data_IF_339734913982
#
_entry.id   IF_339734913982
#
_cell.length_a   1.000
_cell.length_b   1.000
_cell.length_c   1.000
_cell.angle_alpha   90.00
_cell.angle_beta   90.00
_cell.angle_gamma   90.00
#
_symmetry.space_group_name_H-M   'P 1'
#
loop_
_entity.id
_entity.type
_entity.pdbx_description
1 polymer ?
#
# COMPACT_ATOMS: atom_id res chain seq x y z
N UNK A 1 -13.09 16.68 13.57
CA UNK A 1 -13.40 15.82 11.95
C UNK A 1 -12.18 15.78 11.24
N UNK A 2 -11.60 14.44 11.87
CA UNK A 2 -10.87 13.69 10.94
C UNK A 2 -11.76 12.80 9.72
N UNK A 3 -11.19 13.42 8.42
CA UNK A 3 -11.81 12.22 7.24
C UNK A 3 -11.12 11.57 6.94
N UNK A 4 -11.25 10.15 7.86
CA UNK A 4 -10.69 9.03 7.07
C UNK A 4 -10.96 8.51 5.38
N UNK A 5 -10.25 9.19 4.86
CA UNK A 5 -10.18 8.94 3.10
C UNK A 5 -9.91 7.72 2.89
N UNK A 6 -10.23 6.38 2.97
CA UNK A 6 -9.03 5.42 2.74
C UNK A 6 -8.50 5.28 1.18
N UNK A 7 -7.47 5.34 0.99
CA UNK A 7 -6.91 5.17 -0.35
C UNK A 7 -5.74 4.36 0.02
N UNK A 8 -5.48 3.63 -0.78
CA UNK A 8 -5.24 2.11 -1.17
C UNK A 8 -4.34 0.95 0.12
N UNK A 9 -5.02 0.12 0.71
CA UNK A 9 -4.39 -0.78 2.00
C UNK A 9 -3.15 -1.21 0.96
N UNK A 10 -3.66 -1.97 -0.34
CA UNK A 10 -2.05 -2.40 -0.97
C UNK A 10 -1.22 -1.58 -1.37
N UNK A 11 -1.27 -0.24 -1.21
CA UNK A 11 0.13 0.67 -1.25
C UNK A 11 0.82 0.58 0.06
N UNK A 12 0.00 0.79 1.19
CA UNK A 12 0.59 0.60 2.59
C UNK A 12 1.40 -0.82 2.67
N UNK A 13 0.92 -1.93 2.22
CA UNK A 13 1.35 -2.81 2.54
C UNK A 13 1.99 -3.02 1.73
N UNK A 14 2.32 -2.50 0.51
CA UNK A 14 3.80 -2.98 -0.58
C UNK A 14 4.79 -2.13 0.13
N UNK A 15 4.58 -0.98 0.71
CA UNK A 15 5.75 -0.36 1.64
C UNK A 15 6.20 -0.77 3.01
N UNK A 16 5.16 -1.45 3.75
CA UNK A 16 5.97 -1.85 5.06
C UNK A 16 5.73 -3.48 4.50
N UNK A 17 5.89 -3.93 4.04
CA UNK A 17 6.76 -5.46 3.32
C UNK A 17 8.05 -5.05 3.39
N UNK A 18 8.65 -3.99 3.50
CA UNK A 18 9.89 -4.13 3.81
C UNK A 18 10.37 -4.62 5.06
N UNK A 19 11.70 -5.19 5.15
CA UNK A 19 12.58 -5.80 6.00
C UNK A 19 14.28 -5.07 6.15
N UNK A 20 13.94 -5.42 7.55
CA UNK A 20 15.67 -4.76 7.60
C UNK A 20 16.64 -5.80 6.71
N UNK A 21 17.89 -5.48 6.39
CA UNK A 21 18.68 -5.48 5.38
C UNK A 21 18.57 -5.74 4.07
N UNK A 22 17.11 -5.17 3.32
CA UNK A 22 16.53 -5.34 2.15
C UNK A 22 17.10 -3.78 1.38
N UNK A 23 17.39 -4.18 0.14
CA UNK A 23 17.92 -3.59 -0.59
C UNK A 23 17.13 -2.60 -1.61
N UNK A 24 16.92 -1.41 -1.44
CA UNK A 24 16.63 -0.98 -2.31
C UNK A 24 16.82 0.58 -3.00
N UNK A 25 16.36 0.27 -4.31
CA UNK A 25 16.92 1.30 -5.35
C UNK A 25 15.97 2.36 -5.98
N UNK A 26 15.94 3.79 -5.44
CA UNK A 26 15.29 4.58 -5.98
C UNK A 26 16.36 5.06 -7.34
N UNK A 27 15.56 5.38 -8.10
CA UNK A 27 15.80 6.04 -9.76
C UNK A 27 14.64 6.50 -10.57
N UNK A 28 15.02 7.05 -11.53
CA UNK A 28 14.89 8.26 -12.29
C UNK A 28 15.39 8.45 -13.79
N UNK A 29 14.83 8.46 -14.71
CA UNK A 29 14.76 8.81 -15.96
C UNK A 29 14.36 9.43 -17.05
N UNK A 30 15.56 10.06 -17.44
CA UNK A 30 15.00 11.30 -18.64
C UNK A 30 15.07 10.95 -19.77
N UNK A 31 14.26 11.01 -20.56
CA UNK A 31 14.10 10.10 -21.94
C UNK A 31 13.51 10.81 -23.17
N UNK A 32 14.43 10.22 -24.16
CA UNK A 32 14.02 11.13 -25.58
C UNK A 32 12.72 11.45 -25.55
N UNK A 33 11.37 10.60 -25.32
CA UNK A 33 10.35 10.95 -26.01
C UNK A 33 9.38 10.39 -24.01
N UNK A 34 8.23 10.08 -24.96
CA UNK A 34 7.04 8.93 -23.83
C UNK A 34 7.03 6.94 -24.25
N UNK A 35 7.95 7.13 -25.20
CA UNK A 35 7.16 5.69 -25.79
C UNK A 35 8.14 4.69 -26.11
N UNK A 36 8.77 4.14 -25.39
CA UNK A 36 10.11 3.21 -25.32
C UNK A 36 9.92 2.65 -26.71
N UNK A 37 8.29 1.85 -26.88
CA UNK A 37 7.92 1.01 -28.09
C UNK A 37 8.10 1.72 -29.62
N UNK A 38 8.38 2.80 -29.52
CA UNK A 38 8.30 3.54 -30.70
C UNK A 38 10.04 3.89 -31.00
N UNK A 39 10.59 3.43 -29.99
CA UNK A 39 11.96 4.27 -30.27
C UNK A 39 12.75 4.77 -29.41
N UNK A 40 12.22 5.59 -28.40
CA UNK A 40 12.58 5.99 -27.74
C UNK A 40 13.51 5.73 -26.35
N UNK A 41 14.36 6.63 -25.82
CA UNK A 41 15.41 5.88 -25.24
C UNK A 41 15.86 6.63 -24.50
N UNK A 42 16.81 6.24 -23.28
CA UNK A 42 17.02 6.85 -22.14
C UNK A 42 18.12 7.75 -22.50
N UNK A 43 18.17 8.95 -21.63
CA UNK A 43 19.25 9.78 -21.67
C UNK A 43 19.76 10.02 -20.44
N UNK A 44 19.22 10.34 -19.30
CA UNK A 44 19.45 10.32 -18.23
C UNK A 44 19.01 8.67 -17.15
N UNK A 45 20.11 8.14 -16.23
CA UNK A 45 19.03 7.30 -15.30
C UNK A 45 20.13 7.58 -14.51
N UNK A 46 19.14 8.05 -13.44
CA UNK A 46 20.06 8.19 -11.85
C UNK A 46 19.50 7.68 -10.99
N UNK A 47 20.34 6.58 -10.04
CA UNK A 47 19.63 6.33 -8.97
C UNK A 47 20.48 6.13 -7.63
N UNK A 48 19.97 5.95 -6.46
CA UNK A 48 20.19 5.55 -5.01
C UNK A 48 20.00 4.60 -4.59
N UNK A 49 20.93 4.23 -4.09
CA UNK A 49 20.78 2.75 -3.31
C UNK A 49 20.34 2.67 -1.96
N UNK A 50 19.95 2.35 -1.14
CA UNK A 50 19.43 2.35 0.25
C UNK A 50 19.29 0.66 0.76
N UNK A 51 20.34 0.76 1.85
CA UNK A 51 19.75 -0.46 3.10
C UNK A 51 18.58 -0.21 4.06
N UNK A 52 17.31 -1.06 4.14
CA UNK A 52 16.95 -0.72 4.93
C UNK A 52 17.25 -1.01 6.15
N UNK A 53 17.43 -0.10 7.21
CA UNK A 53 18.21 -0.58 8.50
C UNK A 53 16.54 -0.75 9.49
N UNK A 54 16.82 -0.76 10.97
CA UNK A 54 15.87 -0.94 11.56
C UNK A 54 15.09 -0.20 11.59
N UNK A 55 13.41 -0.26 11.91
CA UNK A 55 12.54 0.40 11.91
C UNK A 55 12.20 1.44 11.06
N UNK A 56 12.54 1.29 9.31
CA UNK A 56 12.40 1.22 8.55
C UNK A 56 13.51 2.70 7.93
N UNK A 57 14.42 2.06 8.98
CA UNK A 57 15.42 3.55 8.70
C UNK A 57 16.33 3.56 7.17
N UNK A 58 16.17 3.81 5.94
CA UNK A 58 17.36 3.92 4.53
C UNK A 58 18.21 4.58 4.55
N UNK A 59 19.34 3.67 4.40
CA UNK A 59 20.68 4.33 4.84
C UNK A 59 21.21 4.34 3.14
N UNK A 60 21.49 5.68 2.80
CA UNK A 60 22.35 5.31 1.49
C UNK A 60 23.75 5.27 1.44
N UNK A 61 23.66 4.10 0.34
CA UNK A 61 24.88 3.09 0.47
C UNK A 61 25.58 3.54 -0.81
N UNK A 62 25.10 3.89 -1.79
CA UNK A 62 25.27 4.19 -3.13
C UNK A 62 25.09 4.68 -4.18
N UNK A 63 25.39 5.93 -5.05
CA UNK A 63 24.73 6.01 -5.82
C UNK A 63 25.64 6.28 -7.56
N UNK A 64 24.29 6.31 -8.23
CA UNK A 64 25.23 6.64 -9.96
C UNK A 64 24.02 7.95 -10.25
N UNK A 65 24.79 8.03 -11.74
CA UNK A 65 24.01 8.97 -12.35
C UNK A 65 25.06 8.79 -13.63
N UNK A 66 24.16 8.47 -14.43
CA UNK A 66 24.36 8.01 -16.15
C UNK A 66 23.79 8.77 -16.78
N UNK A 67 24.66 9.29 -18.16
CA UNK A 67 24.45 10.27 -19.30
C UNK A 67 24.60 9.55 -20.64
N UNK A 68 23.09 8.94 -21.16
CA UNK A 68 23.41 7.69 -22.41
C UNK A 68 23.01 8.23 -24.12
N UNK A 69 24.09 8.55 -24.41
CA UNK A 69 24.08 9.08 -25.87
C UNK A 69 22.89 7.94 -26.37
N UNK A 70 21.67 8.49 -27.36
CA UNK A 70 20.83 7.97 -28.01
C UNK A 70 20.95 7.48 -29.37
N UNK A 71 22.49 8.11 -29.84
CA UNK A 71 22.90 7.97 -31.26
C UNK A 71 21.93 8.44 -32.33
N UNK A 72 21.00 9.16 -31.75
CA UNK A 72 20.10 10.05 -32.84
C UNK A 72 20.09 11.58 -32.52
N UNK A 73 19.21 12.41 -33.28
CA UNK A 73 18.83 13.68 -32.87
C UNK A 73 17.64 13.56 -31.33
N UNK A 74 17.81 14.24 -30.35
CA UNK A 74 16.94 14.36 -29.57
C UNK A 74 15.70 15.49 -29.84
N UNK A 75 14.19 15.21 -30.05
CA UNK A 75 13.29 15.83 -29.67
C UNK A 75 13.66 17.24 -28.97
N UNK A 76 13.16 17.87 -29.70
CA UNK A 76 13.06 19.44 -29.06
C UNK A 76 12.46 19.18 -28.06
N UNK A 77 11.24 18.82 -27.50
CA UNK A 77 10.19 18.91 -26.75
C UNK A 77 10.72 18.08 -25.73
N UNK A 78 11.43 17.00 -25.90
CA UNK A 78 12.12 16.55 -24.67
C UNK A 78 13.29 17.16 -23.99
N UNK A 79 13.83 17.99 -25.08
CA UNK A 79 14.80 18.96 -24.27
C UNK A 79 14.47 20.18 -23.71
N UNK A 80 13.58 20.58 -23.63
CA UNK A 80 12.12 21.59 -22.99
C UNK A 80 11.96 21.19 -21.74
N UNK A 81 11.93 19.76 -21.36
CA UNK A 81 11.53 19.45 -20.03
C UNK A 81 12.92 19.38 -19.27
N UNK A 82 13.80 18.33 -19.70
CA UNK A 82 14.55 18.25 -18.72
C UNK A 82 16.10 18.84 -19.39
N UNK A 83 16.23 19.57 -20.31
CA UNK A 83 17.35 20.58 -20.86
C UNK A 83 18.85 19.92 -21.13
N UNK A 84 18.30 18.67 -21.63
CA UNK A 84 19.87 17.22 -22.14
C UNK A 84 19.47 18.37 -23.92
N UNK A 85 20.61 18.57 -23.74
CA UNK A 85 21.17 19.17 -25.46
C UNK A 85 22.05 18.12 -26.37
N UNK A 86 21.86 18.22 -27.68
CA UNK A 86 22.96 17.26 -28.76
C UNK A 86 23.78 17.26 -28.29
N UNK A 87 24.49 18.33 -28.01
CA UNK A 87 25.42 18.83 -28.41
C UNK A 87 26.15 18.16 -26.59
N UNK A 88 25.30 18.63 -25.57
CA UNK A 88 25.87 17.53 -24.29
C UNK A 88 25.93 16.31 -24.11
N UNK A 89 24.72 15.29 -24.97
CA UNK A 89 25.08 13.80 -25.07
C UNK A 89 26.00 13.30 -25.84
N UNK A 90 26.55 14.73 -26.83
CA UNK A 90 27.24 13.64 -28.19
C UNK A 90 28.31 13.00 -28.04
N UNK A 91 29.02 13.41 -26.63
CA UNK A 91 30.14 12.58 -26.13
C UNK A 91 30.24 11.97 -24.44
N UNK A 92 29.02 11.10 -24.78
CA UNK A 92 28.42 10.74 -23.94
C UNK A 92 28.74 9.08 -23.89
N UNK A 93 29.18 8.03 -23.17
CA UNK A 93 28.52 6.65 -24.00
C UNK A 93 27.26 6.11 -24.72
N UNK A 94 27.66 5.27 -25.39
CA UNK A 94 26.10 4.72 -26.07
C UNK A 94 25.79 3.82 -25.04
N UNK A 95 24.08 2.91 -24.94
CA UNK A 95 23.70 2.20 -24.41
C UNK A 95 24.69 0.89 -24.13
N UNK A 96 25.26 0.46 -25.33
CA UNK A 96 26.27 -0.91 -25.29
C UNK A 96 27.20 -0.67 -24.46
N UNK A 97 27.81 0.53 -23.82
CA UNK A 97 28.80 0.95 -22.94
C UNK A 97 28.72 0.91 -21.63
N UNK A 98 27.17 1.32 -21.38
CA UNK A 98 27.01 0.93 -19.77
C UNK A 98 25.98 -0.11 -19.31
N UNK A 99 25.62 -0.75 -20.28
CA UNK A 99 24.23 -1.58 -20.15
C UNK A 99 25.07 -2.69 -18.90
N UNK A 100 26.18 -3.41 -18.85
CA UNK A 100 26.45 -4.02 -18.09
C UNK A 100 26.64 -3.42 -16.57
N UNK A 101 27.39 -2.11 -16.39
CA UNK A 101 26.92 -1.41 -14.93
C UNK A 101 25.13 -1.27 -14.66
N UNK A 102 24.79 -1.25 -15.77
CA UNK A 102 23.18 -1.24 -15.52
C UNK A 102 22.49 -2.70 -15.02
N UNK A 103 23.01 -3.75 -15.82
CA UNK A 103 23.13 -4.59 -14.84
C UNK A 103 22.91 -5.05 -13.63
N UNK A 104 24.21 -4.54 -12.89
CA UNK A 104 24.95 -4.67 -11.68
C UNK A 104 24.30 -3.70 -10.72
N UNK A 105 23.34 -2.53 -10.98
CA UNK A 105 22.65 -1.80 -10.46
C UNK A 105 21.33 -2.31 -10.31
N UNK A 106 20.74 -2.86 -11.13
CA UNK A 106 19.07 -3.55 -11.07
C UNK A 106 19.54 -4.88 -11.49
N UNK A 107 19.89 -5.92 -10.21
CA UNK A 107 19.69 -7.05 -10.23
C UNK A 107 18.97 -8.21 -10.37
N UNK A 108 18.53 -9.00 -10.67
CA UNK A 108 16.84 -9.91 -10.74
C UNK A 108 16.69 -9.47 -9.21
N UNK A 109 15.44 -9.86 -8.77
CA UNK A 109 14.32 -9.24 -7.45
C UNK A 109 14.73 -8.51 -6.71
N UNK A 110 15.40 -7.41 -7.51
CA UNK A 110 15.61 -6.50 -6.41
C UNK A 110 14.79 -4.92 -6.01
N UNK A 111 14.56 -4.74 -5.06
CA UNK A 111 13.20 -3.68 -4.78
C UNK A 111 13.65 -2.28 -5.50
N UNK A 112 12.70 -1.55 -6.05
CA UNK A 112 12.72 -0.39 -6.87
C UNK A 112 12.09 0.64 -6.40
N UNK A 113 12.09 1.70 -6.51
CA UNK A 113 11.20 2.92 -6.37
C UNK A 113 11.26 3.80 -7.38
N UNK A 114 10.19 4.42 -7.00
CA UNK A 114 10.40 6.19 -7.90
C UNK A 114 8.92 6.72 -8.10
N UNK A 115 8.78 8.11 -8.62
CA UNK A 115 7.66 8.86 -8.61
C UNK A 115 6.78 8.50 -10.14
N UNK A 116 5.89 7.44 -10.12
CA UNK A 116 5.48 7.38 -10.81
C UNK A 116 6.48 5.90 -11.90
N UNK A 117 6.70 4.88 -11.17
CA UNK A 117 7.67 4.18 -11.51
C UNK A 117 7.29 3.14 -12.95
N UNK A 118 6.24 3.15 -12.66
CA UNK A 118 5.52 2.26 -14.09
C UNK A 118 6.40 3.22 -14.95
N UNK A 119 6.48 4.28 -15.33
CA UNK A 119 7.02 4.73 -16.61
C UNK A 119 8.77 4.64 -16.82
N UNK A 120 9.69 4.57 -15.18
CA UNK A 120 10.66 4.25 -15.64
C UNK A 120 11.01 2.78 -15.93
N UNK A 121 9.84 2.11 -14.97
CA UNK A 121 10.33 0.49 -15.64
C UNK A 121 10.07 0.19 -16.82
N UNK A 122 9.02 1.06 -17.67
CA UNK A 122 8.90 0.62 -19.23
C UNK A 122 9.99 0.79 -20.11
N UNK A 123 10.81 1.68 -19.56
CA UNK A 123 11.68 2.07 -20.71
C UNK A 123 12.90 1.43 -20.00
N UNK A 124 13.16 1.30 -18.77
CA UNK A 124 14.55 0.48 -18.30
C UNK A 124 13.85 -1.42 -18.50
N UNK A 125 13.31 -1.75 -18.50
CA UNK A 125 12.58 -3.07 -19.56
C UNK A 125 12.91 -3.16 -20.56
N UNK A 126 12.54 -2.11 -21.46
CA UNK A 126 12.93 -1.71 -23.13
C UNK A 126 14.50 -1.90 -23.08
N UNK A 127 14.90 -1.44 -22.40
CA UNK A 127 16.83 -1.33 -21.86
C UNK A 127 16.92 -2.72 -22.43
N UNK A 128 16.66 -3.79 -21.19
CA UNK A 128 16.79 -4.52 -20.58
C UNK A 128 16.58 -5.52 -22.22
N UNK A 129 15.60 -5.51 -22.59
CA UNK A 129 14.74 -6.64 -23.58
C UNK A 129 15.86 -6.17 -24.79
N UNK A 130 16.24 -5.42 -25.39
CA UNK A 130 17.39 -5.13 -26.42
C UNK A 130 18.33 -5.71 -26.29
N UNK A 131 19.18 -6.02 -24.94
CA UNK A 131 20.21 -6.68 -24.99
C UNK A 131 19.84 -8.05 -24.33
N UNK A 132 18.94 -8.73 -24.46
CA UNK A 132 18.23 -9.94 -24.00
C UNK A 132 18.50 -10.52 -22.89
N UNK A 133 18.36 -9.47 -21.77
CA UNK A 133 17.74 -9.66 -20.38
C UNK A 133 16.11 -9.11 -20.04
N UNK A 134 15.70 -9.32 -18.85
CA UNK A 134 14.83 -9.15 -18.49
C UNK A 134 14.44 -8.54 -17.68
N UNK A 135 14.29 -7.48 -17.16
CA UNK A 135 13.73 -6.73 -15.60
C UNK A 135 13.25 -7.29 -14.59
N UNK A 136 13.59 -7.44 -13.68
CA UNK A 136 12.53 -8.59 -12.94
C UNK A 136 12.86 -8.01 -11.59
N UNK A 137 12.19 -6.30 -11.27
CA UNK A 137 12.19 -6.07 -9.89
C UNK A 137 11.37 -6.95 -8.84
N UNK A 138 11.48 -7.48 -7.69
CA UNK A 138 10.87 -8.38 -6.57
C UNK A 138 9.92 -7.69 -5.65
N UNK A 139 10.09 -6.34 -5.91
CA UNK A 139 8.67 -5.55 -5.67
C UNK A 139 8.94 -4.21 -6.01
N UNK A 140 7.94 -3.28 -6.40
CA UNK A 140 8.00 -2.22 -6.81
C UNK A 140 6.88 -0.75 -6.23
N UNK A 141 7.46 0.10 -5.39
CA UNK A 141 7.19 1.54 -5.09
C UNK A 141 7.19 2.30 -5.58
N UNK A 142 5.51 2.88 -5.22
CA UNK A 142 5.65 3.78 -6.57
C UNK A 142 5.46 5.30 -5.08
N UNK A 143 5.83 6.10 -5.34
CA UNK A 143 5.79 7.36 -4.40
C UNK A 143 4.89 8.47 -5.17
N UNK A 144 4.47 8.28 -6.10
CA UNK A 144 3.31 8.87 -6.59
C UNK A 144 1.85 8.40 -5.66
N UNK A 145 1.79 7.14 -5.98
CA UNK A 145 0.64 6.41 -5.15
C UNK A 145 0.61 6.44 -3.95
N UNK A 146 1.60 6.18 -2.81
CA UNK A 146 2.16 6.91 -1.73
C UNK A 146 1.55 8.30 -1.47
N UNK A 147 1.88 9.39 -2.61
CA UNK A 147 1.38 10.82 -2.05
C UNK A 147 0.01 11.10 -2.49
N UNK A 148 -0.39 10.21 -3.37
CA UNK A 148 -1.85 10.05 -3.03
C UNK A 148 -3.03 9.73 -2.33
N UNK A 149 -1.84 8.38 -1.40
CA UNK A 149 -2.82 7.61 -0.46
C UNK A 149 -3.08 8.92 1.04
N UNK A 150 -1.72 9.47 1.08
CA UNK A 150 -1.23 10.23 1.92
C UNK A 150 -1.56 11.63 2.49
N UNK A 151 -1.75 12.03 1.40
CA UNK A 151 -2.51 13.53 0.87
C UNK A 151 -3.73 13.79 0.29
N UNK A 152 -4.13 15.06 1.34
CA UNK A 152 -5.78 14.81 0.18
C UNK A 152 -5.47 15.82 -1.17
N UNK A 153 -6.18 15.84 -2.05
CA UNK A 153 -6.27 16.10 -3.14
C UNK A 153 -6.21 17.18 -3.20
N UNK A 154 -7.19 17.79 -2.53
CA UNK A 154 -7.88 19.28 -2.44
C UNK A 154 -6.53 20.33 -1.66
N UNK A 155 -5.59 19.81 -1.07
CA UNK A 155 -4.75 20.45 -0.99
C UNK A 155 -3.48 20.95 -1.36
N UNK A 156 -3.46 19.92 -2.07
CA UNK A 156 -2.42 20.43 -3.34
C UNK A 156 -2.83 20.29 -4.99
N UNK A 157 -2.08 21.45 -5.63
CA UNK A 157 -2.86 21.60 -7.34
C UNK A 157 -2.71 19.94 -7.97
N UNK A 158 -1.66 19.02 -7.70
CA UNK A 158 -1.32 18.05 -8.26
C UNK A 158 -0.48 17.60 -7.03
N UNK A 159 -0.06 15.72 -7.27
CA UNK A 159 0.65 15.29 -7.39
C UNK A 159 1.97 14.75 -7.86
N UNK A 160 2.99 15.94 -8.67
CA UNK A 160 3.53 15.97 -9.14
C UNK A 160 5.01 15.99 -8.08
N UNK A 161 6.15 15.51 -8.44
CA UNK A 161 7.36 15.24 -7.08
C UNK A 161 7.14 16.49 -6.60
N UNK A 162 8.00 17.91 -7.34
CA UNK A 162 8.16 18.85 -6.83
C UNK A 162 6.84 19.32 -6.10
N UNK A 163 5.62 18.47 -6.62
CA UNK A 163 4.82 19.32 -5.46
C UNK A 163 4.39 18.93 -3.98
N UNK A 164 4.57 17.61 -3.92
CA UNK A 164 4.91 17.11 -2.81
C UNK A 164 6.06 17.14 -2.33
N UNK A 165 7.45 17.21 -2.81
CA UNK A 165 8.91 17.25 -1.96
C UNK A 165 8.43 18.76 -1.42
N UNK A 166 7.81 19.79 -2.01
CA UNK A 166 7.50 20.99 -1.68
C UNK A 166 6.30 20.88 0.08
N UNK A 167 5.51 20.20 -0.36
CA UNK A 167 4.62 20.16 0.57
C UNK A 167 5.21 19.60 2.00
N UNK A 168 6.62 18.79 2.13
CA UNK A 168 6.82 17.96 2.76
C UNK A 168 8.27 18.33 3.37
N UNK A 169 8.78 19.38 2.89
CA UNK A 169 10.23 20.42 2.88
C UNK A 169 10.95 19.48 2.50
N UNK A 170 11.08 18.41 1.80
CA UNK A 170 12.10 18.00 0.81
C UNK A 170 12.33 18.26 -0.07
N UNK A 171 12.14 19.48 -0.70
CA UNK A 171 12.76 19.68 -1.42
C UNK A 171 14.39 20.88 -1.67
N UNK A 172 14.28 21.10 -0.22
CA UNK A 172 15.52 22.10 0.14
C UNK A 172 16.15 22.89 -0.97
N UNK A 173 15.02 23.61 -1.58
CA UNK A 173 15.14 24.99 -2.10
C UNK A 173 15.44 24.73 -3.57
N UNK A 174 16.14 23.32 -3.71
CA UNK A 174 16.50 23.06 -5.17
C UNK A 174 15.69 23.33 -6.66
N UNK A 175 16.13 23.40 -7.22
CA UNK A 175 14.95 23.56 -8.47
C UNK A 175 15.35 21.72 -9.29
N UNK A 176 13.81 21.60 -9.34
CA UNK A 176 13.43 19.95 -10.15
C UNK A 176 13.59 20.41 -11.66
N UNK A 177 14.77 19.40 -12.32
CA UNK A 177 15.25 19.49 -13.47
C UNK A 177 15.98 18.56 -14.14
N UNK A 178 16.70 18.01 -12.77
CA UNK A 178 17.56 16.42 -13.67
C UNK A 178 17.54 15.50 -12.75
N UNK A 179 17.62 13.78 -12.96
CA UNK A 179 17.11 13.08 -12.55
C UNK A 179 17.78 12.80 -11.22
N UNK A 180 19.13 12.84 -11.10
CA UNK A 180 19.82 13.00 -9.79
C UNK A 180 19.37 13.49 -8.60
N UNK A 181 18.50 14.79 -9.29
CA UNK A 181 18.03 15.89 -8.09
C UNK A 181 16.76 15.44 -7.70
N UNK A 182 15.85 14.71 -8.60
CA UNK A 182 14.44 13.82 -8.82
C UNK A 182 14.72 12.79 -7.62
N UNK A 183 15.92 11.74 -7.90
CA UNK A 183 16.14 10.79 -7.01
C UNK A 183 16.41 11.03 -5.83
N UNK A 184 17.61 12.27 -5.68
CA UNK A 184 17.19 12.12 -4.42
C UNK A 184 16.09 13.00 -3.30
N UNK A 185 15.54 13.85 -3.47
CA UNK A 185 13.86 13.82 -3.53
C UNK A 185 13.05 13.09 -3.35
N UNK A 186 13.08 11.50 -4.35
CA UNK A 186 12.02 10.51 -4.41
C UNK A 186 12.41 9.70 -2.92
N UNK A 187 14.16 9.69 -2.90
CA UNK A 187 14.11 8.96 -1.83
C UNK A 187 13.97 9.69 0.10
N UNK A 188 14.17 10.62 0.22
CA UNK A 188 13.50 11.59 1.06
C UNK A 188 12.14 11.35 1.47
N UNK A 189 11.10 11.65 0.11
CA UNK A 189 9.69 11.11 0.48
C UNK A 189 9.73 9.71 0.62
N UNK A 190 10.31 8.86 0.50
CA UNK A 190 10.25 7.32 0.53
C UNK A 190 10.47 7.42 1.97
N UNK A 191 11.46 8.03 2.79
CA UNK A 191 11.52 7.87 3.98
C UNK A 191 10.52 8.36 4.99
N UNK A 192 10.07 9.47 4.42
CA UNK A 192 8.89 10.20 5.40
C UNK A 192 7.14 9.30 4.87
N UNK A 193 7.36 8.85 3.64
CA UNK A 193 5.81 7.43 3.66
C UNK A 193 5.62 6.87 4.16
N UNK A 194 7.14 6.07 4.49
CA UNK A 194 7.32 4.54 5.48
C UNK A 194 6.98 5.14 6.65
N UNK A 195 8.06 6.59 7.14
CA UNK A 195 7.28 6.78 8.69
C UNK A 195 5.40 7.40 9.09
N UNK A 196 4.94 7.55 7.84
CA UNK A 196 3.34 7.87 8.10
C UNK A 196 2.65 6.76 8.05
N UNK A 197 3.09 5.52 7.31
CA UNK A 197 2.53 4.64 6.77
C UNK A 197 2.54 3.80 8.35
N UNK A 198 4.09 3.75 8.69
CA UNK A 198 4.35 2.91 10.10
C UNK A 198 3.31 3.63 11.03
N UNK A 199 3.78 5.07 11.21
CA UNK A 199 2.36 5.53 12.69
C UNK A 199 0.94 5.72 12.21
N UNK A 200 0.71 5.31 11.09
CA UNK A 200 -1.54 5.48 10.44
C UNK A 200 -1.36 3.42 10.60
N UNK A 201 -0.20 2.52 10.86
CA UNK A 201 -0.31 1.35 10.78
C UNK A 201 -0.29 1.15 12.43
N UNK A 202 0.23 1.92 13.44
CA UNK A 202 0.57 1.74 14.57
C UNK A 202 -1.38 2.01 15.36
N UNK A 203 -1.68 3.62 14.60
CA UNK A 203 -2.35 3.88 15.18
C UNK A 203 -3.92 3.37 14.96
N UNK A 204 -3.44 2.57 13.89
CA UNK A 204 -5.02 1.46 13.70
C UNK A 204 -4.95 0.12 14.09
N UNK A 205 -3.93 -0.48 14.94
CA UNK A 205 -3.65 -1.22 15.57
C UNK A 205 -4.96 -1.40 16.79
N UNK A 206 -6.01 -1.55 17.24
CA UNK A 206 -6.41 -1.95 18.22
C UNK A 206 -6.22 -1.21 19.64
N UNK A 207 -6.14 -0.29 20.16
CA UNK A 207 -5.60 0.36 20.91
C UNK A 207 -6.06 -0.67 22.11
N UNK A 208 -5.35 -1.20 23.00
CA UNK A 208 -5.30 -1.86 24.46
C UNK A 208 -6.10 -1.19 25.13
N UNK A 209 -7.47 -1.39 24.85
CA UNK A 209 -8.22 -0.50 26.53
C UNK A 209 -7.70 -0.96 27.47
N UNK A 210 -7.12 -0.06 28.35
CA UNK A 210 -6.83 -1.30 29.72
C UNK A 210 -8.32 -1.60 29.79
N UNK A 211 -8.50 -2.66 30.38
CA UNK A 211 -9.83 -2.98 30.66
C UNK A 211 -10.16 -2.33 32.19
N UNK A 212 -11.55 -1.23 31.92
CA UNK A 212 -11.91 -0.55 33.19
C UNK A 212 -12.28 -1.27 34.07
N UNK A 213 -11.76 -1.20 35.52
CA UNK A 213 -11.54 -1.35 36.98
C UNK A 213 -13.62 -2.08 36.81
N UNK A 214 -13.92 -2.81 37.69
CA UNK A 214 -15.59 -3.07 37.68
C UNK A 214 -16.31 -1.95 38.55
N UNK A 215 -15.40 -1.08 38.86
CA UNK A 215 -15.82 -0.25 39.35
C UNK A 215 -15.92 1.24 38.76
N UNK A 216 -15.11 1.74 37.50
CA UNK A 216 -15.24 2.30 36.23
C UNK A 216 -16.61 1.91 35.56
N UNK A 217 -16.62 0.51 34.94
CA UNK A 217 -17.68 0.66 34.56
C UNK A 217 -19.37 0.53 35.01
N UNK A 218 -19.42 0.06 36.31
CA UNK A 218 -20.60 0.73 37.24
C UNK A 218 -20.86 2.16 37.28
N UNK A 219 -19.61 2.74 37.51
CA UNK A 219 -20.04 4.44 37.12
C UNK A 219 -20.90 4.97 36.62
N UNK A 220 -20.61 4.30 34.93
CA UNK A 220 -20.92 4.85 33.65
C UNK A 220 -22.25 4.27 33.37
N UNK A 221 -22.33 3.55 33.95
CA UNK A 221 -23.95 2.74 33.75
C UNK A 221 -25.00 3.19 34.64
N UNK A 222 -25.90 3.82 34.08
CA UNK A 222 -27.34 4.59 34.56
C UNK A 222 -27.96 3.63 34.37
N UNK A 223 -28.07 2.10 34.81
CA UNK A 223 -28.97 1.43 34.79
C UNK A 223 -29.35 0.31 36.27
N UNK A 224 -30.74 0.11 36.44
CA UNK A 224 -30.94 0.34 37.95
C UNK A 224 -30.82 -1.34 38.11
N UNK A 225 -30.69 -1.53 39.15
CA UNK A 225 -29.57 -2.60 39.76
C UNK A 225 -31.26 -4.29 39.68
N UNK A 226 -31.90 -4.23 38.90
CA UNK A 226 -32.94 -5.18 39.39
C UNK A 226 -33.35 -6.49 38.37
N UNK A 227 -32.57 -6.13 37.48
CA UNK A 227 -32.84 -7.23 36.05
C UNK A 227 -31.52 -7.80 35.05
N UNK A 228 -30.78 -8.26 36.30
CA UNK A 228 -29.39 -9.01 35.09
C UNK A 228 -30.20 -10.69 35.63
N UNK A 229 -30.61 -11.26 34.55
CA UNK A 229 -30.36 -12.62 34.30
C UNK A 229 -29.15 -13.43 34.04
N UNK A 230 -29.99 -14.01 35.60
CA UNK A 230 -28.49 -15.49 35.77
C UNK A 230 -27.90 -15.98 34.86
N UNK A 231 -27.06 -15.94 34.22
CA UNK A 231 -26.14 -16.61 33.37
C UNK A 231 -26.39 -16.40 32.00
N UNK A 232 -25.91 -15.85 31.24
CA UNK A 232 -25.50 -15.45 29.89
C UNK A 232 -23.82 -16.12 29.17
N UNK A 233 -24.05 -17.04 28.36
CA UNK A 233 -22.79 -17.28 27.92
C UNK A 233 -21.87 -15.99 27.27
N UNK A 234 -20.57 -15.88 27.68
CA UNK A 234 -19.83 -14.72 27.09
C UNK A 234 -19.37 -14.87 26.00
N UNK A 235 -19.50 -13.93 25.10
CA UNK A 235 -19.08 -14.62 23.72
C UNK A 235 -17.80 -14.10 23.56
N UNK A 236 -17.22 -15.20 23.29
CA UNK A 236 -15.31 -14.69 23.26
C UNK A 236 -14.80 -15.08 21.95
N UNK A 237 -15.62 -13.90 20.87
CA UNK A 237 -14.84 -13.30 19.80
C UNK A 237 -14.93 -14.56 18.65
N UNK A 238 -15.21 -13.86 17.08
CA UNK A 238 -14.72 -14.07 16.12
C UNK A 238 -15.68 -14.32 15.54
N UNK A 239 -16.13 -13.74 14.06
CA UNK A 239 -16.55 -13.94 12.37
C UNK A 239 -15.30 -14.71 12.44
N UNK A 240 -14.87 -15.88 11.54
CA UNK A 240 -13.89 -16.39 11.46
C UNK A 240 -13.38 -16.64 9.63
N UNK A 241 -14.58 -16.42 8.59
CA UNK A 241 -14.46 -16.15 7.44
C UNK A 241 -15.79 -15.68 7.03
N UNK A 242 -15.81 -14.50 5.85
CA UNK A 242 -17.02 -14.42 4.91
C UNK A 242 -16.85 -15.06 3.63
N UNK A 243 -18.40 -15.47 3.33
CA UNK A 243 -18.32 -15.95 1.93
C UNK A 243 -19.40 -16.14 1.71
N UNK A 244 -19.62 -16.22 -0.02
CA UNK A 244 -20.97 -15.72 -0.50
C UNK A 244 -20.87 -16.90 -1.31
N UNK A 245 -22.29 -17.75 -1.61
CA UNK A 245 -23.05 -18.51 -2.04
C UNK A 245 -23.80 -17.69 -3.10
N UNK A 246 -23.11 -18.01 -4.24
CA UNK A 246 -23.64 -16.96 -5.54
C UNK A 246 -24.78 -17.58 -5.87
N UNK A 247 -25.62 -18.94 -5.01
CA UNK A 247 -26.70 -19.46 -5.86
C UNK A 247 -28.10 -18.95 -4.31
N UNK A 248 -27.63 -18.64 -3.16
CA UNK A 248 -28.24 -18.56 -1.95
C UNK A 248 -28.11 -16.91 -1.57
N UNK A 249 -27.89 -15.96 -2.24
CA UNK A 249 -27.89 -14.64 -1.50
C UNK A 249 -27.86 -14.32 -0.42
N UNK A 250 -27.15 -15.04 0.51
CA UNK A 250 -26.74 -15.11 1.92
C UNK A 250 -25.10 -14.48 2.00
N UNK A 251 -24.62 -14.07 3.05
CA UNK A 251 -23.33 -13.26 3.24
C UNK A 251 -23.24 -14.08 4.45
N UNK A 252 -22.44 -15.29 4.34
CA UNK A 252 -22.33 -16.01 6.20
C UNK A 252 -20.91 -15.60 7.02
N UNK A 253 -21.24 -15.83 8.31
CA UNK A 253 -20.47 -15.37 9.29
C UNK A 253 -20.44 -16.63 9.96
N UNK A 254 -19.10 -17.44 10.04
CA UNK A 254 -18.29 -18.57 11.08
C UNK A 254 -18.21 -18.03 12.25
N UNK A 255 -18.82 -18.01 13.48
CA UNK A 255 -18.09 -18.08 14.53
C UNK A 255 -17.99 -19.83 15.21
N UNK A 256 -17.24 -19.05 16.87
CA UNK A 256 -17.35 -20.53 17.72
C UNK A 256 -18.38 -21.27 18.09
N UNK A 257 -19.78 -19.73 18.04
CA UNK A 257 -20.79 -20.68 18.38
C UNK A 257 -21.85 -21.27 17.44
N UNK A 258 -21.46 -21.51 16.09
CA UNK A 258 -21.63 -21.71 14.74
C UNK A 258 -21.79 -20.79 13.47
N UNK A 259 -22.73 -21.11 12.85
CA UNK A 259 -22.85 -20.47 11.52
C UNK A 259 -24.35 -19.43 11.53
N UNK A 260 -24.07 -18.16 11.60
CA UNK A 260 -24.75 -16.93 10.76
C UNK A 260 -24.94 -16.27 9.74
N UNK A 261 -25.68 -15.91 9.30
CA UNK A 261 -25.53 -15.48 8.33
C UNK A 261 -26.63 -14.21 8.19
N UNK A 262 -26.58 -13.47 6.94
CA UNK A 262 -27.44 -12.41 6.74
C UNK A 262 -28.36 -12.49 5.49
N UNK A 263 -29.47 -12.59 5.17
CA UNK A 263 -29.95 -12.97 3.95
C UNK A 263 -30.41 -11.41 3.04
N UNK A 264 -29.54 -11.12 2.18
CA UNK A 264 -29.24 -9.82 1.69
C UNK A 264 -30.33 -9.46 0.55
N UNK A 265 -31.72 -10.57 0.85
CA UNK A 265 -32.90 -10.24 0.07
C UNK A 265 -34.10 -9.96 0.97
N UNK A 266 -34.09 -10.72 1.93
CA UNK A 266 -35.14 -10.67 2.95
C UNK A 266 -35.01 -9.40 4.20
N UNK A 267 -33.92 -8.99 3.96
CA UNK A 267 -32.83 -7.99 5.07
C UNK A 267 -32.96 -8.51 6.47
N UNK A 268 -32.46 -9.87 6.86
CA UNK A 268 -32.65 -10.44 7.85
C UNK A 268 -31.66 -11.63 8.77
N UNK A 269 -31.40 -11.57 9.81
CA UNK A 269 -30.13 -12.19 10.15
C UNK A 269 -30.79 -14.00 10.33
N UNK A 270 -29.72 -15.00 9.95
CA UNK A 270 -30.07 -16.57 10.39
C UNK A 270 -29.34 -17.50 10.61
N UNK A 271 -29.34 -18.34 10.98
CA UNK A 271 -28.41 -19.51 11.43
C UNK A 271 -28.89 -20.91 10.67
N UNK A 272 -27.80 -21.59 10.66
CA UNK A 272 -27.94 -22.91 10.26
C UNK A 272 -28.04 -23.90 11.46
N UNK A 273 -29.70 -24.40 11.98
CA UNK A 273 -29.86 -24.91 13.00
C UNK A 273 -29.06 -25.91 13.42
N UNK A 274 -28.58 -27.16 12.18
CA UNK A 274 -27.68 -27.86 12.03
C UNK A 274 -26.19 -27.85 12.58
N UNK A 275 -25.90 -26.67 12.63
CA UNK A 275 -24.56 -26.25 12.86
C UNK A 275 -24.30 -25.09 13.71
N UNK A 276 -25.37 -24.81 15.05
CA UNK A 276 -24.87 -24.30 15.82
C UNK A 276 -24.27 -24.79 17.24
N UNK A 277 -23.47 -24.69 17.91
CA UNK A 277 -23.13 -24.82 19.16
C UNK A 277 -23.51 -24.92 20.54
N UNK A 278 -24.17 -23.57 20.32
CA UNK A 278 -25.41 -23.03 21.36
C UNK A 278 -26.78 -22.08 20.91
N UNK A 279 -27.71 -22.74 21.74
CA UNK A 279 -29.21 -22.10 21.23
C UNK A 279 -28.89 -20.88 20.83
N UNK A 280 -29.42 -20.78 19.20
CA UNK A 280 -29.68 -18.75 18.35
C UNK A 280 -29.64 -17.66 19.09
N UNK A 281 -31.10 -18.24 20.36
CA UNK A 281 -31.57 -17.29 20.96
C UNK A 281 -30.68 -16.98 22.27
N UNK A 282 -29.47 -17.53 22.66
CA UNK A 282 -28.73 -17.41 23.28
C UNK A 282 -27.53 -16.58 23.47
N UNK A 283 -27.99 -15.84 21.83
CA UNK A 283 -26.68 -14.77 21.46
C UNK A 283 -27.00 -13.87 21.15
N UNK A 284 -25.99 -13.02 22.13
CA UNK A 284 -26.09 -11.11 21.99
C UNK A 284 -25.73 -10.63 20.63
N UNK A 285 -26.93 -10.86 19.92
CA UNK A 285 -27.14 -10.31 18.36
C UNK A 285 -26.95 -8.91 18.04
N UNK A 286 -27.19 -8.34 19.12
CA UNK A 286 -26.52 -6.75 18.66
C UNK A 286 -25.28 -6.49 18.85
N UNK A 287 -24.24 -7.01 19.87
CA UNK A 287 -22.49 -7.29 20.02
C UNK A 287 -22.27 -8.21 18.61
N UNK A 288 -22.95 -8.92 18.03
CA UNK A 288 -22.31 -9.66 17.31
C UNK A 288 -22.79 -9.14 15.61
N UNK A 289 -23.69 -8.19 15.41
CA UNK A 289 -24.05 -7.85 14.59
C UNK A 289 -22.96 -5.97 14.07
N UNK A 290 -22.51 -5.40 15.43
CA UNK A 290 -21.43 -4.29 15.12
C UNK A 290 -20.43 -4.88 14.82
N UNK A 291 -19.87 -6.20 15.24
CA UNK A 291 -18.91 -6.90 14.70
C UNK A 291 -18.81 -7.74 13.14
N UNK A 292 -19.79 -7.89 12.84
CA UNK A 292 -20.14 -7.98 11.34
C UNK A 292 -19.89 -7.33 10.56
N UNK A 293 -20.87 -6.05 10.68
CA UNK A 293 -20.55 -4.50 10.04
C UNK A 293 -19.17 -4.15 10.37
N UNK A 294 -18.48 -4.01 11.36
CA UNK A 294 -16.91 -3.18 11.05
C UNK A 294 -16.64 -4.88 10.28
N UNK A 295 -16.17 -6.14 10.18
CA UNK A 295 -15.32 -6.70 9.71
C UNK A 295 -15.85 -6.63 8.53
N UNK A 296 -17.13 -6.55 7.74
CA UNK A 296 -17.53 -6.02 6.74
C UNK A 296 -16.88 -4.87 5.49
N UNK A 297 -16.45 -4.07 6.73
CA UNK A 297 -16.24 -2.80 6.35
C UNK A 297 -17.22 -1.54 5.96
N UNK A 298 -18.78 -2.05 6.80
CA UNK A 298 -19.89 -1.17 6.37
C UNK A 298 -20.52 -0.99 7.56
N UNK A 299 -21.64 0.50 7.61
CA UNK A 299 -21.68 1.32 8.53
C UNK A 299 -22.71 0.71 9.27
N UNK A 300 -24.11 -0.01 8.27
CA UNK A 300 -25.23 -1.24 8.90
C UNK A 300 -25.44 -2.09 7.67
N UNK A 301 -26.59 -2.93 7.99
CA UNK A 301 -27.13 -3.91 7.36
C UNK A 301 -27.38 -3.81 5.94
N UNK A 302 -27.86 -2.26 5.39
CA UNK A 302 -28.40 -2.05 4.32
C UNK A 302 -26.74 -2.13 3.34
N UNK A 303 -26.18 -1.43 3.86
CA UNK A 303 -24.60 -1.87 3.03
C UNK A 303 -24.06 -3.22 2.97
N UNK A 304 -24.06 -4.18 3.96
CA UNK A 304 -23.79 -5.25 4.36
C UNK A 304 -24.08 -6.11 2.68
N UNK A 305 -25.69 -5.82 2.65
CA UNK A 305 -25.82 -6.54 1.20
C UNK A 305 -25.18 -6.28 0.28
N UNK A 306 -24.84 -5.18 0.11
CA UNK A 306 -23.74 -5.11 -1.29
C UNK A 306 -22.37 -5.14 -0.96
N UNK A 307 -21.55 -5.83 0.06
CA UNK A 307 -20.83 -6.38 0.40
C UNK A 307 -20.60 -7.75 -1.03
N UNK A 308 -19.12 -7.66 -1.72
CA UNK A 308 -19.35 -8.65 -2.35
C UNK A 308 -17.78 -9.17 -2.06
N UNK A 309 -17.53 -10.47 -0.82
CA UNK A 309 -16.53 -10.83 -0.58
C UNK A 309 -15.64 -11.71 -2.00
N UNK A 310 -14.38 -10.99 -2.29
CA UNK A 310 -13.24 -11.85 -2.38
C UNK A 310 -13.12 -13.01 -1.73
N UNK A 311 -12.34 -13.85 -2.42
CA UNK A 311 -12.19 -15.24 -1.36
C UNK A 311 -11.06 -15.07 -0.53
N UNK A 312 -10.86 -13.55 0.18
CA UNK A 312 -10.16 -13.40 1.48
C UNK A 312 -10.81 -13.64 2.17
N UNK A 313 -10.11 -14.29 3.17
CA UNK A 313 -10.19 -14.79 5.03
C UNK A 313 -9.98 -13.78 5.52
N UNK A 314 -10.45 -13.04 6.40
CA UNK A 314 -9.89 -11.94 7.42
C UNK A 314 -9.83 -12.55 8.97
N UNK A 315 -8.75 -12.81 9.23
CA UNK A 315 -8.74 -13.41 10.84
C UNK A 315 -8.46 -12.37 12.20
N UNK A 316 -8.87 -12.74 13.61
CA UNK A 316 -8.99 -11.65 13.97
C UNK A 316 -8.56 -12.37 15.18
N UNK A 317 -7.39 -13.10 15.47
CA UNK A 317 -6.52 -12.96 16.98
C UNK A 317 -5.58 -13.97 17.22
N UNK A 318 -4.41 -13.62 15.90
CA UNK A 318 -3.07 -14.17 16.29
C UNK A 318 -2.51 -15.33 16.50
N UNK A 319 -3.24 -16.39 16.56
CA UNK A 319 -2.92 -17.51 16.46
C UNK A 319 -3.13 -18.90 15.01
N UNK A 320 -2.35 -19.43 14.04
CA UNK A 320 -2.60 -20.15 13.14
C UNK A 320 -3.97 -21.27 13.41
N UNK A 321 -4.84 -21.76 13.15
CA UNK A 321 -5.89 -22.79 13.39
C UNK A 321 -4.91 -24.04 12.93
N UNK A 322 -3.81 -24.52 13.49
CA UNK A 322 -4.11 -25.69 13.05
C UNK A 322 -4.72 -26.89 12.66
N UNK A 323 -4.71 -27.43 11.83
CA UNK A 323 -5.80 -28.94 11.06
C UNK A 323 -5.76 -29.46 12.33
N UNK A 324 -6.30 -30.34 13.00
CA UNK A 324 -6.25 -31.55 13.70
C UNK A 324 -7.96 -31.86 13.83
#
# INVERSE_FOLDING_TARGET
>A
MVKNGYRSIKTQNDFLSLKEGNTVIVYDTETTGLACEKGDRILELSAEKFIVGTDYELNLIDSVQLFINPQFPIPPASTEVHGITDEFIADKPIEDDVIDEVFEWFPDGVIVCGHNVPFDNRFLTDMFERHGRTFRPGLVLDTLQAARDLVDSKSVPNHKLGTIAKLYGADEGMTFHTAKDDVHVCGKLLQIFLDEYKEKAELAKPQTLRPKTGEEMLASINCRKSELPKRVPYIKGMCLHMYHHANNNRLYFYTDCGSIWWDRYNKCWGHAPDKMKVPFESIDMEAFIKNALWLASVKDETELSRVNPGKETVWFNGKPWAAT
#
